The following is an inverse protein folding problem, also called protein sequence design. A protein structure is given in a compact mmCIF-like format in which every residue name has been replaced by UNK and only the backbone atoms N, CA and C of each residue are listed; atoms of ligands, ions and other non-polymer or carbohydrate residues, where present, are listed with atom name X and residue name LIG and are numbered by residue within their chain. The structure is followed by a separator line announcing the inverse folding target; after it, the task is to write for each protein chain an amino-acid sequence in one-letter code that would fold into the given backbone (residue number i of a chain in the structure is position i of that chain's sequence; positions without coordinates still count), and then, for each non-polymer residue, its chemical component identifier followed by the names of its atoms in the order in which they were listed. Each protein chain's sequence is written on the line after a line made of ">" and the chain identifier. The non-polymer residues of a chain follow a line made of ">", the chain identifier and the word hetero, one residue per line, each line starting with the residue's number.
data_IF_685115042206
#
_entry.id   IF_685115042206
#
_cell.length_a   1.000
_cell.length_b   1.000
_cell.length_c   1.000
_cell.angle_alpha   90.00
_cell.angle_beta   90.00
_cell.angle_gamma   90.00
#
_symmetry.space_group_name_H-M   'P 1'
#
loop_
_entity.id
_entity.type
_entity.pdbx_description
1 polymer ?
#
# COMPACT_ATOMS: atom_id res chain seq x y z
N UNK A 1 -30.20 -19.07 3.26
CA UNK A 1 -29.73 -19.43 2.16
C UNK A 1 -28.63 -18.20 1.80
N UNK A 2 -27.41 -18.02 2.25
CA UNK A 2 -26.22 -17.30 1.92
C UNK A 2 -25.15 -17.14 0.67
N UNK A 3 -25.93 -16.51 -0.41
CA UNK A 3 -24.83 -16.17 -1.29
C UNK A 3 -23.70 -16.47 -0.63
N UNK A 4 -22.75 -17.58 -2.26
CA UNK A 4 -21.70 -17.45 -2.48
C UNK A 4 -21.34 -16.82 -3.51
N UNK A 5 -21.04 -15.35 -3.12
CA UNK A 5 -20.46 -14.37 -4.30
C UNK A 5 -19.37 -14.28 -4.35
N UNK A 6 -19.21 -14.18 -5.31
CA UNK A 6 -17.52 -14.55 -5.56
C UNK A 6 -16.46 -13.87 -5.35
N UNK A 7 -15.57 -13.67 -4.15
CA UNK A 7 -14.90 -12.60 -4.52
C UNK A 7 -13.76 -12.52 -5.46
N UNK A 8 -14.09 -11.51 -6.15
CA UNK A 8 -13.23 -11.24 -7.44
C UNK A 8 -11.83 -11.38 -7.57
N UNK A 9 -11.08 -12.16 -7.75
CA UNK A 9 -9.52 -11.87 -8.38
C UNK A 9 -8.96 -10.41 -8.92
N UNK A 10 -9.81 -9.70 -9.17
CA UNK A 10 -9.90 -8.52 -9.69
C UNK A 10 -8.80 -7.38 -9.21
N UNK A 11 -8.46 -7.43 -7.64
CA UNK A 11 -7.76 -6.85 -7.09
C UNK A 11 -5.90 -7.05 -7.71
N UNK A 12 -6.07 -8.81 -7.68
CA UNK A 12 -4.67 -9.09 -7.99
C UNK A 12 -4.48 -8.93 -9.20
N UNK A 13 -5.18 -9.29 -10.12
CA UNK A 13 -5.63 -9.45 -11.87
C UNK A 13 -4.96 -7.23 -11.85
N UNK A 14 -5.27 -6.57 -11.27
CA UNK A 14 -5.04 -5.29 -11.53
C UNK A 14 -3.68 -4.91 -11.14
N UNK A 15 -3.33 -5.16 -9.81
CA UNK A 15 -1.80 -4.70 -9.79
C UNK A 15 -1.05 -5.89 -10.73
N UNK A 16 -0.96 -7.06 -11.12
CA UNK A 16 -0.60 -7.65 -12.55
C UNK A 16 -0.29 -7.08 -13.51
N UNK A 17 -1.42 -6.62 -14.07
CA UNK A 17 -1.72 -5.89 -15.30
C UNK A 17 -1.44 -4.31 -15.38
N UNK A 18 -1.21 -3.56 -14.07
CA UNK A 18 -0.41 -2.68 -14.13
C UNK A 18 0.92 -2.48 -13.85
N UNK A 19 1.64 -3.32 -13.37
CA UNK A 19 2.80 -3.40 -13.59
C UNK A 19 3.74 -3.62 -14.63
N UNK A 20 2.89 -4.90 -15.55
CA UNK A 20 3.44 -5.21 -16.88
C UNK A 20 3.04 -4.05 -17.82
N UNK A 21 2.12 -3.19 -17.16
CA UNK A 21 1.72 -1.92 -18.07
C UNK A 21 2.71 -1.01 -17.92
N UNK A 22 3.34 -0.79 -16.88
CA UNK A 22 4.04 -0.01 -16.31
C UNK A 22 5.45 -0.32 -17.12
N UNK A 23 6.17 -1.70 -16.98
CA UNK A 23 7.66 -1.91 -17.43
C UNK A 23 7.38 -1.40 -18.64
N UNK A 24 6.13 -1.79 -19.58
CA UNK A 24 6.31 -1.18 -21.54
C UNK A 24 6.39 -0.52 -21.51
N UNK A 25 5.65 0.33 -20.87
CA UNK A 25 5.71 2.34 -20.78
C UNK A 25 7.42 2.52 -20.61
N UNK A 26 7.78 2.12 -19.34
CA UNK A 26 9.52 2.31 -19.25
C UNK A 26 9.94 1.74 -20.42
N UNK A 27 9.94 0.83 -21.08
CA UNK A 27 10.47 0.30 -22.17
C UNK A 27 10.74 0.95 -23.53
N UNK A 28 9.60 1.63 -24.07
CA UNK A 28 9.34 2.51 -24.55
C UNK A 28 9.80 3.95 -24.21
N UNK A 29 10.16 4.45 -23.46
CA UNK A 29 10.43 5.69 -22.91
C UNK A 29 12.39 5.34 -23.15
N UNK A 30 12.72 4.03 -22.72
CA UNK A 30 13.93 4.13 -22.38
C UNK A 30 14.63 3.56 -24.04
N UNK A 31 13.95 3.15 -25.05
CA UNK A 31 14.07 3.10 -26.15
C UNK A 31 14.20 4.83 -27.25
N UNK A 32 13.24 5.69 -26.77
CA UNK A 32 13.17 7.10 -27.25
C UNK A 32 14.30 7.69 -26.58
N UNK A 33 14.53 7.38 -25.36
CA UNK A 33 15.77 8.36 -24.94
C UNK A 33 17.54 7.78 -25.58
N UNK A 34 17.10 6.47 -24.94
CA UNK A 34 18.54 5.64 -25.29
C UNK A 34 19.16 5.02 -26.67
N UNK A 35 18.32 5.04 -27.27
CA UNK A 35 18.11 4.42 -28.82
C UNK A 35 18.41 3.08 -29.01
N UNK A 36 18.17 2.40 -27.69
CA UNK A 36 18.34 0.72 -27.41
C UNK A 36 17.66 0.14 -26.98
N UNK A 37 16.57 -1.10 -27.15
CA UNK A 37 15.54 -1.71 -26.32
C UNK A 37 16.01 -2.18 -24.90
N UNK A 38 15.26 -1.94 -24.02
CA UNK A 38 15.55 -2.10 -22.13
C UNK A 38 16.12 -3.64 -22.11
N UNK A 39 16.67 -3.84 -21.65
CA UNK A 39 17.25 -5.45 -21.31
C UNK A 39 15.99 -6.34 -20.86
N UNK A 40 16.22 -7.27 -21.12
CA UNK A 40 15.16 -8.43 -20.64
C UNK A 40 15.44 -8.83 -19.07
N UNK A 41 14.00 -8.25 -18.66
CA UNK A 41 13.82 -8.41 -17.05
C UNK A 41 12.91 -10.08 -16.66
N UNK A 42 13.50 -10.70 -15.53
CA UNK A 42 12.58 -11.86 -15.22
C UNK A 42 11.94 -11.46 -14.17
N UNK A 43 11.28 -12.87 -13.07
CA UNK A 43 10.32 -12.81 -12.42
C UNK A 43 9.03 -12.28 -12.81
N UNK A 44 8.43 -12.07 -11.57
CA UNK A 44 6.74 -11.48 -11.39
C UNK A 44 6.91 -10.22 -11.56
N UNK A 45 5.79 -9.79 -12.04
CA UNK A 45 5.36 -8.74 -12.49
C UNK A 45 6.13 -7.29 -11.38
N UNK A 46 5.45 -7.26 -10.33
CA UNK A 46 6.04 -6.23 -9.34
C UNK A 46 8.02 -6.41 -8.98
N UNK A 47 8.32 -7.61 -9.21
CA UNK A 47 10.03 -7.84 -9.49
C UNK A 47 10.59 -7.21 -10.72
N UNK A 48 9.64 -6.98 -11.98
CA UNK A 48 10.34 -6.88 -13.51
C UNK A 48 9.92 -5.07 -13.15
N UNK A 49 9.43 -4.72 -12.72
CA UNK A 49 9.29 -3.27 -12.30
C UNK A 49 9.83 -3.17 -11.12
N UNK A 50 10.29 -3.32 -9.89
CA UNK A 50 11.22 -3.01 -9.70
C UNK A 50 12.94 -2.92 -9.99
N UNK A 51 13.04 -4.17 -10.84
CA UNK A 51 14.45 -3.68 -11.88
C UNK A 51 14.25 -3.11 -12.52
N UNK A 52 13.60 -2.34 -12.97
CA UNK A 52 13.46 -1.91 -14.52
C UNK A 52 13.80 -0.57 -13.48
N UNK A 53 13.06 0.18 -12.48
CA UNK A 53 12.87 1.12 -11.77
C UNK A 53 14.92 1.65 -11.24
N UNK A 54 15.42 0.07 -11.15
CA UNK A 54 16.61 0.14 -10.39
C UNK A 54 18.02 0.22 -11.49
N UNK A 55 17.33 -0.51 -12.70
CA UNK A 55 18.18 -0.44 -14.14
C UNK A 55 18.12 1.18 -14.33
N UNK A 56 16.90 2.06 -14.24
CA UNK A 56 17.24 3.34 -14.47
C UNK A 56 17.74 4.36 -13.75
N UNK A 57 17.99 4.00 -12.38
CA UNK A 57 18.86 4.78 -11.21
C UNK A 57 20.22 4.33 -11.82
N UNK A 58 20.38 3.56 -11.90
CA UNK A 58 21.62 3.22 -12.20
C UNK A 58 22.45 3.98 -13.27
N UNK A 59 21.71 4.20 -14.31
CA UNK A 59 22.03 5.13 -15.85
C UNK A 59 21.87 6.31 -15.58
N UNK A 60 20.47 6.93 -14.87
CA UNK A 60 20.88 8.35 -14.33
C UNK A 60 21.78 8.69 -13.82
N UNK A 61 22.41 8.07 -12.74
CA UNK A 61 23.65 7.74 -11.87
C UNK A 61 24.74 8.03 -12.53
N UNK A 62 24.55 7.28 -13.96
CA UNK A 62 26.20 7.15 -14.76
C UNK A 62 25.98 8.81 -15.74
N UNK A 63 24.82 8.95 -16.32
CA UNK A 63 24.68 9.93 -17.33
C UNK A 63 24.20 11.44 -17.11
N UNK A 64 23.67 11.79 -15.51
CA UNK A 64 23.45 12.54 -15.07
C UNK A 64 21.94 13.23 -16.20
N UNK A 65 21.71 12.45 -17.08
CA UNK A 65 20.41 12.78 -17.68
C UNK A 65 19.08 12.90 -17.46
N UNK A 66 18.78 13.96 -16.81
CA UNK A 66 17.14 14.03 -16.81
C UNK A 66 15.86 13.84 -17.13
N UNK A 67 16.36 13.79 -18.76
CA UNK A 67 15.08 13.90 -19.63
C UNK A 67 14.84 12.60 -19.42
N UNK A 68 14.38 11.60 -19.13
CA UNK A 68 14.09 10.17 -18.80
C UNK A 68 13.26 10.56 -17.96
N UNK A 69 13.45 11.08 -16.64
CA UNK A 69 12.34 11.45 -16.03
C UNK A 69 11.32 12.95 -16.41
N UNK A 70 11.24 13.15 -17.28
CA UNK A 70 10.10 14.16 -17.88
C UNK A 70 9.83 13.30 -18.82
N UNK A 71 10.12 12.83 -19.57
CA UNK A 71 9.24 11.67 -20.78
C UNK A 71 8.77 10.83 -19.67
N UNK A 72 9.09 9.97 -18.55
CA UNK A 72 8.67 8.96 -17.88
C UNK A 72 7.21 10.27 -17.26
N UNK A 73 7.73 11.38 -16.73
CA UNK A 73 6.04 11.76 -16.24
C UNK A 73 5.15 12.28 -17.08
N UNK A 74 5.59 12.14 -18.80
CA UNK A 74 4.75 12.37 -19.91
C UNK A 74 3.73 11.29 -20.57
N UNK A 75 3.94 10.32 -19.25
CA UNK A 75 3.28 8.92 -20.24
C UNK A 75 1.90 9.31 -19.26
N UNK A 76 0.74 9.73 -20.33
CA UNK A 76 -0.15 9.96 -20.23
C UNK A 76 -1.48 8.52 -20.50
N UNK A 77 -2.44 8.49 -20.48
CA UNK A 77 -3.19 7.32 -20.75
C UNK A 77 -4.16 6.41 -19.84
N UNK A 78 -3.09 5.71 -18.71
CA UNK A 78 -3.21 5.06 -17.49
C UNK A 78 -3.38 5.28 -16.75
N UNK A 79 -4.37 5.77 -15.56
CA UNK A 79 -4.55 6.31 -14.20
C UNK A 79 -3.67 5.53 -13.09
N UNK A 80 -3.55 4.06 -13.15
CA UNK A 80 -3.32 3.31 -12.56
C UNK A 80 -1.19 3.10 -12.48
N UNK A 81 -1.42 3.49 -13.75
CA UNK A 81 0.09 3.50 -14.69
C UNK A 81 1.11 4.77 -13.68
N UNK A 82 -0.14 5.84 -14.28
CA UNK A 82 0.58 7.24 -13.65
C UNK A 82 0.49 7.71 -12.05
N UNK A 83 -0.59 6.90 -11.36
CA UNK A 83 -0.34 6.53 -9.64
C UNK A 83 0.85 5.97 -9.74
N UNK A 84 1.07 4.75 -10.04
CA UNK A 84 2.43 3.88 -9.82
C UNK A 84 3.80 4.59 -10.02
N UNK A 85 3.83 5.41 -11.36
CA UNK A 85 4.67 6.17 -11.46
C UNK A 85 4.90 7.23 -10.14
N UNK A 86 3.75 8.23 -10.21
CA UNK A 86 3.94 8.94 -8.91
C UNK A 86 4.16 8.39 -7.45
N UNK A 87 3.98 7.25 -7.26
CA UNK A 87 4.18 6.77 -6.06
C UNK A 87 5.76 6.90 -5.59
N UNK A 88 6.51 6.15 -7.32
CA UNK A 88 7.56 6.00 -7.31
C UNK A 88 8.83 6.93 -7.74
N UNK A 89 8.31 7.98 -7.88
CA UNK A 89 9.48 9.08 -8.76
C UNK A 89 9.06 10.47 -7.82
N UNK A 90 9.73 10.58 -6.55
CA UNK A 90 9.13 11.70 -5.39
C UNK A 90 10.48 12.61 -5.80
N UNK A 91 10.45 13.73 -5.73
CA UNK A 91 10.50 15.12 -6.09
C UNK A 91 11.96 15.36 -6.26
N UNK A 92 13.45 14.12 -5.75
CA UNK A 92 14.48 14.32 -6.14
C UNK A 92 15.29 12.79 -6.45
N UNK A 93 14.80 12.59 -7.84
CA UNK A 93 16.01 11.93 -8.43
C UNK A 93 16.29 10.14 -8.44
N UNK A 94 15.31 10.06 -7.35
CA UNK A 94 15.75 8.06 -6.68
C UNK A 94 14.43 7.87 -6.88
N UNK A 95 14.83 6.76 -7.89
CA UNK A 95 13.42 5.38 -8.11
C UNK A 95 13.73 4.58 -7.10
N UNK A 96 13.56 4.85 -6.07
CA UNK A 96 13.58 3.22 -5.10
C UNK A 96 12.21 2.94 -5.33
N UNK A 97 11.90 1.66 -5.17
CA UNK A 97 10.66 0.95 -5.69
C UNK A 97 9.82 0.94 -3.81
N UNK A 98 8.81 1.34 -4.03
CA UNK A 98 7.70 1.69 -2.83
C UNK A 98 7.25 -0.03 -2.52
N UNK A 99 6.88 -0.02 -1.40
CA UNK A 99 7.00 -1.99 -1.09
C UNK A 99 5.40 -1.32 -1.46
N UNK A 100 4.78 -2.59 -1.83
CA UNK A 100 3.64 -2.76 -2.59
C UNK A 100 2.98 -3.60 -1.32
N UNK A 101 1.65 -2.93 -0.67
CA UNK A 101 0.85 -3.71 0.07
C UNK A 101 0.50 -4.68 -0.35
N UNK A 102 -0.16 -5.19 -1.62
CA UNK A 102 -0.82 -6.28 -2.21
C UNK A 102 0.16 -7.29 -2.54
N UNK A 103 1.84 -7.23 -2.30
CA UNK A 103 2.45 -8.30 -2.02
C UNK A 103 2.96 -9.12 -0.57
N UNK A 104 1.96 -7.76 0.73
CA UNK A 104 1.62 -8.38 1.67
C UNK A 104 0.82 -9.50 2.47
N UNK A 105 1.82 -10.51 2.83
CA UNK A 105 0.25 -11.45 3.09
C UNK A 105 0.00 -10.93 4.48
N UNK A 106 -1.45 -11.15 4.77
CA UNK A 106 -2.51 -10.50 5.54
C UNK A 106 -2.33 -10.99 6.97
N UNK A 107 -1.37 -12.53 7.64
CA UNK A 107 -1.18 -12.14 8.67
C UNK A 107 0.12 -11.39 9.09
N UNK A 108 1.27 -11.32 7.98
CA UNK A 108 2.37 -10.28 8.46
C UNK A 108 1.52 -9.01 8.62
N UNK A 109 0.90 -8.01 8.09
CA UNK A 109 0.07 -6.75 7.99
C UNK A 109 -0.78 -7.05 9.74
N UNK A 110 -1.52 -8.12 10.24
CA UNK A 110 -2.41 -8.10 11.03
C UNK A 110 -1.33 -8.02 12.01
N UNK A 111 -0.12 -9.08 12.45
CA UNK A 111 0.77 -8.79 13.32
C UNK A 111 1.22 -8.01 13.48
N UNK A 112 1.64 -6.71 12.74
CA UNK A 112 2.12 -5.31 12.63
C UNK A 112 0.80 -4.40 13.42
N UNK A 113 -0.25 -4.55 12.99
CA UNK A 113 -0.92 -3.85 13.71
C UNK A 113 -1.42 -4.55 14.88
N UNK A 114 -1.35 -5.83 15.28
CA UNK A 114 -1.98 -6.45 17.07
C UNK A 114 -0.66 -5.47 17.82
N UNK A 115 0.74 -5.60 17.74
CA UNK A 115 1.74 -4.88 17.84
C UNK A 115 1.87 -3.39 18.34
N UNK A 116 1.13 -2.80 16.99
CA UNK A 116 1.01 -1.64 17.23
C UNK A 116 -0.53 -1.14 18.32
N UNK A 117 -1.36 -2.02 18.32
CA UNK A 117 -2.85 -1.80 19.17
C UNK A 117 -2.12 -1.88 20.65
N UNK A 118 -1.44 -2.76 20.92
CA UNK A 118 -0.93 -3.02 22.10
C UNK A 118 0.19 -1.64 22.74
N UNK A 119 0.64 -1.57 21.71
CA UNK A 119 1.25 -0.48 22.07
C UNK A 119 1.29 0.95 22.14
N UNK A 120 -0.24 1.50 21.76
CA UNK A 120 -1.41 1.82 22.26
C UNK A 120 -1.94 2.20 23.81
N UNK A 121 -2.42 1.28 24.08
CA UNK A 121 -2.86 0.67 25.34
C UNK A 121 -1.75 -0.13 26.32
N UNK A 122 -0.84 1.25 27.07
CA UNK A 122 -0.44 0.91 28.14
C UNK A 122 -0.93 0.98 29.04
N UNK A 123 -1.89 1.78 29.39
CA UNK A 123 -3.02 1.51 30.48
C UNK A 123 -4.15 0.63 29.81
N UNK A 124 -4.93 -0.22 30.58
CA UNK A 124 -5.81 -1.41 30.34
C UNK A 124 -7.47 -0.36 29.98
N UNK A 125 -7.23 0.65 29.37
CA UNK A 125 -8.14 2.16 28.95
C UNK A 125 -8.72 2.08 28.05
N UNK A 126 -9.99 1.95 27.42
CA UNK A 126 -10.36 2.37 25.89
C UNK A 126 -9.86 3.43 25.33
N UNK A 127 -9.33 3.42 24.35
CA UNK A 127 -8.89 4.57 23.74
C UNK A 127 -9.31 4.56 22.00
N UNK A 128 -9.62 5.86 21.72
CA UNK A 128 -9.85 5.78 20.32
C UNK A 128 -8.47 7.01 19.68
N UNK A 129 -8.46 6.84 18.32
CA UNK A 129 -6.69 6.82 17.57
C UNK A 129 -7.31 7.03 16.46
N UNK A 130 -6.52 7.80 15.86
CA UNK A 130 -6.96 8.28 14.36
C UNK A 130 -6.06 7.56 13.87
N UNK A 131 -7.31 7.00 12.41
CA UNK A 131 -6.74 5.63 11.45
C UNK A 131 -4.99 5.99 11.11
N UNK A 132 -5.32 7.30 10.66
CA UNK A 132 -3.89 7.86 9.90
C UNK A 132 -2.65 7.37 10.80
N UNK A 133 -2.66 7.29 11.85
CA UNK A 133 -1.96 7.60 12.73
C UNK A 133 -1.05 6.48 12.97
N UNK A 134 -2.43 5.67 13.44
CA UNK A 134 -2.61 4.01 13.75
C UNK A 134 -1.42 3.31 12.43
N UNK A 135 -2.54 3.39 11.50
CA UNK A 135 -1.53 2.92 10.00
C UNK A 135 0.13 3.15 10.11
N UNK A 136 0.60 4.33 10.20
CA UNK A 136 2.00 4.94 10.12
C UNK A 136 2.55 4.37 11.10
N UNK A 137 1.83 3.63 12.73
CA UNK A 137 2.83 2.77 13.19
C UNK A 137 3.29 1.56 12.53
N UNK A 138 2.10 0.77 12.31
CA UNK A 138 1.40 -0.40 12.01
C UNK A 138 2.56 -0.63 10.71
N UNK A 139 2.74 0.50 9.46
CA UNK A 139 3.34 0.10 8.26
C UNK A 139 4.71 0.12 8.87
N UNK A 140 5.19 1.13 9.61
CA UNK A 140 6.33 1.30 10.11
C UNK A 140 6.72 0.41 10.81
N UNK A 141 6.19 -0.29 11.28
CA UNK A 141 6.97 -2.18 12.33
C UNK A 141 6.62 -2.93 10.53
N UNK A 142 5.75 -2.64 10.12
CA UNK A 142 5.90 -3.97 8.82
C UNK A 142 7.00 -3.49 7.93
N UNK A 143 7.40 -2.28 7.88
CA UNK A 143 8.54 -2.43 6.90
C UNK A 143 10.03 -2.84 7.44
N UNK A 144 9.68 -2.25 8.78
CA UNK A 144 11.59 -2.96 9.87
C UNK A 144 11.10 -4.25 9.37
N UNK A 145 10.10 -5.18 9.91
CA UNK A 145 9.89 -6.17 9.82
C UNK A 145 10.34 -6.92 8.29
N UNK A 146 9.92 -6.85 7.38
CA UNK A 146 10.02 -7.06 5.89
C UNK A 146 11.64 -6.50 5.58
N UNK A 147 12.37 -5.48 6.15
CA UNK A 147 13.76 -4.92 5.34
C UNK A 147 13.25 -4.09 4.71
N UNK A 148 11.94 -3.21 4.49
CA UNK A 148 11.94 -2.36 3.11
C UNK A 148 12.96 -1.33 3.40
N UNK A 149 13.25 -0.79 2.60
CA UNK A 149 14.41 1.10 2.74
C UNK A 149 13.32 2.03 2.80
N UNK A 150 11.69 1.63 2.82
CA UNK A 150 10.80 2.71 2.94
C UNK A 150 9.26 1.97 3.18
N UNK A 151 8.84 2.67 4.12
CA UNK A 151 7.15 2.79 4.42
C UNK A 151 6.15 2.95 3.54
N UNK A 152 4.92 2.37 2.91
CA UNK A 152 4.30 2.31 2.08
C UNK A 152 3.93 3.92 2.46
N UNK A 153 3.28 4.55 1.13
CA UNK A 153 1.97 6.14 1.84
C UNK A 153 0.56 5.64 1.96
N UNK A 154 0.38 6.52 3.46
CA UNK A 154 -0.79 6.61 3.99
C UNK A 154 -1.65 8.03 3.84
N UNK A 155 -2.69 7.21 2.61
CA UNK A 155 -3.58 8.58 2.54
C UNK A 155 -4.52 7.69 1.28
N UNK A 156 -5.59 8.47 0.26
CA UNK A 156 -6.27 8.11 -0.29
C UNK A 156 -5.20 7.28 -1.79
N UNK A 157 -4.68 6.43 -1.41
CA UNK A 157 -4.22 5.49 -2.49
C UNK A 157 -5.06 4.17 -2.67
N UNK A 158 -4.62 3.05 -3.80
CA UNK A 158 -5.31 1.69 -3.84
C UNK A 158 -4.78 0.77 -3.20
N UNK A 159 -3.79 1.23 -2.09
CA UNK A 159 -4.05 -0.21 -0.97
C UNK A 159 -4.38 0.42 0.19
N UNK A 160 -5.05 1.76 0.44
CA UNK A 160 -5.99 1.79 1.52
C UNK A 160 -7.31 0.61 1.37
N UNK A 161 -7.94 0.33 0.49
CA UNK A 161 -9.24 -0.20 0.62
C UNK A 161 -8.56 -1.89 1.01
N UNK A 162 -7.31 -2.22 0.76
CA UNK A 162 -7.02 -3.58 1.15
C UNK A 162 -6.54 -3.59 2.50
N UNK A 163 -5.93 -2.43 3.34
CA UNK A 163 -5.75 -2.30 4.28
C UNK A 163 -7.06 -1.98 5.49
N UNK A 164 -7.86 -1.34 4.80
CA UNK A 164 -9.38 -1.57 5.41
C UNK A 164 -10.12 -2.84 5.55
N UNK A 165 -10.24 -4.03 4.80
CA UNK A 165 -9.96 -4.90 4.98
C UNK A 165 -9.77 -6.18 5.75
N UNK A 166 -8.05 -5.53 5.81
CA UNK A 166 -7.83 -6.20 7.25
C UNK A 166 -8.05 -6.14 8.51
N UNK A 167 -7.77 -4.82 8.91
CA UNK A 167 -8.71 -4.08 9.64
C UNK A 167 -9.61 -4.76 10.67
N UNK A 168 -10.94 -4.75 9.26
CA UNK A 168 -12.05 -5.20 9.74
C UNK A 168 -12.17 -7.01 9.90
N UNK A 169 -11.28 -7.58 9.23
CA UNK A 169 -10.93 -9.03 9.78
C UNK A 169 -10.69 -9.12 11.18
N UNK A 170 -9.43 -8.31 11.86
CA UNK A 170 -9.00 -8.09 13.39
C UNK A 170 -10.26 -7.81 14.13
N UNK A 171 -11.15 -6.64 13.70
CA UNK A 171 -12.48 -6.06 14.52
C UNK A 171 -13.20 -7.68 14.58
N UNK A 172 -13.37 -8.07 13.58
CA UNK A 172 -14.31 -9.55 13.49
C UNK A 172 -13.65 -10.55 14.19
N UNK A 173 -11.97 -10.61 14.31
CA UNK A 173 -11.37 -11.85 15.19
C UNK A 173 -11.68 -11.56 17.11
N UNK A 174 -11.95 -10.04 17.30
CA UNK A 174 -11.70 -9.51 18.75
C UNK A 174 -13.48 -9.07 18.98
N UNK A 175 -14.40 -9.28 18.28
CA UNK A 175 -15.78 -9.44 18.76
C UNK A 175 -16.25 -10.62 19.63
N UNK A 176 -16.52 -10.18 20.72
CA UNK A 176 -16.33 -11.16 21.67
C UNK A 176 -18.02 -10.88 22.26
N UNK A 177 -19.15 -11.02 21.67
CA UNK A 177 -20.23 -10.36 21.87
C UNK A 177 -21.14 -11.43 22.55
N UNK A 178 -21.74 -10.80 23.81
CA UNK A 178 -22.07 -10.03 24.23
C UNK A 178 -21.00 -8.95 24.95
N UNK A 179 -19.78 -9.75 25.55
CA UNK A 179 -18.73 -9.16 26.42
C UNK A 179 -18.06 -7.85 26.28
N UNK A 180 -17.56 -8.14 24.66
CA UNK A 180 -17.27 -6.82 24.54
C UNK A 180 -16.47 -6.82 22.92
N UNK A 181 -15.96 -5.89 22.30
CA UNK A 181 -15.11 -5.85 21.05
C UNK A 181 -13.53 -4.95 21.69
N UNK A 182 -12.42 -6.20 21.01
CA UNK A 182 -11.16 -5.42 21.19
C UNK A 182 -10.86 -3.82 20.41
N UNK A 183 -11.18 -4.06 19.21
CA UNK A 183 -11.06 -3.80 17.91
C UNK A 183 -11.93 -3.35 16.94
N UNK A 184 -12.15 -1.83 16.91
CA UNK A 184 -13.26 -1.58 16.04
C UNK A 184 -13.12 -0.36 15.18
N UNK A 185 -13.81 -0.66 13.83
CA UNK A 185 -13.48 0.35 13.14
C UNK A 185 -14.27 1.27 13.03
N UNK A 186 -13.78 2.73 13.42
CA UNK A 186 -15.05 4.13 13.52
C UNK A 186 -15.12 4.96 12.24
N UNK A 187 -16.30 5.74 11.83
CA UNK A 187 -15.97 7.17 11.57
C UNK A 187 -14.82 8.43 12.27
N UNK A 188 -14.55 9.12 12.26
CA UNK A 188 -13.70 9.91 12.93
C UNK A 188 -14.27 10.73 13.66
N UNK A 189 -16.12 10.72 13.57
CA UNK A 189 -16.89 11.36 14.21
C UNK A 189 -17.16 10.62 15.03
N UNK A 190 -17.38 9.19 15.10
CA UNK A 190 -17.39 8.10 15.93
C UNK A 190 -18.60 7.71 16.35
N UNK A 191 -19.92 8.55 15.23
CA UNK A 191 -21.17 8.42 15.36
C UNK A 191 -21.70 7.72 13.93
N UNK A 192 -22.47 7.04 13.47
CA UNK A 192 -22.96 6.69 12.78
C UNK A 192 -22.33 5.31 12.22
N UNK A 193 -22.77 4.62 10.71
CA UNK A 193 -21.89 3.67 9.67
C UNK A 193 -20.68 4.36 8.94
N UNK A 194 -19.25 3.50 9.27
CA UNK A 194 -18.06 2.99 8.34
C UNK A 194 -18.90 2.94 6.81
N UNK A 195 -18.11 3.93 5.93
CA UNK A 195 -18.67 3.87 4.59
C UNK A 195 -17.80 1.95 4.17
N UNK A 196 -18.64 2.02 3.31
CA UNK A 196 -18.49 0.35 3.15
C UNK A 196 -17.13 0.22 2.73
N UNK A 197 -16.80 1.23 1.49
CA UNK A 197 -15.45 1.24 0.43
C UNK A 197 -15.18 2.74 1.31
N UNK A 198 -14.26 2.69 2.40
CA UNK A 198 -13.74 3.80 2.59
C UNK A 198 -12.59 4.69 1.45
N UNK A 199 -12.20 5.61 1.29
CA UNK A 199 -10.76 6.19 0.45
C UNK A 199 -10.09 6.73 1.37
N UNK A 200 -10.57 7.36 2.39
CA UNK A 200 -9.29 8.14 3.10
C UNK A 200 -9.42 7.89 4.52
N UNK A 201 -7.86 7.28 5.07
CA UNK A 201 -7.48 7.23 6.39
C UNK A 201 -8.20 8.38 7.57
N UNK A 202 -7.66 9.10 7.11
CA UNK A 202 -8.75 10.32 7.42
C UNK A 202 -9.79 10.45 8.22
N UNK A 203 -10.51 9.84 7.51
CA UNK A 203 -12.59 9.86 7.41
C UNK A 203 -12.40 8.86 8.95
N UNK A 204 -11.32 8.14 9.39
CA UNK A 204 -11.66 7.15 10.22
C UNK A 204 -10.75 7.64 11.22
N UNK A 205 -11.49 6.88 12.33
CA UNK A 205 -11.03 6.28 13.40
C UNK A 205 -10.83 4.77 13.93
N UNK A 206 -9.80 4.89 14.66
CA UNK A 206 -10.24 3.31 15.88
C UNK A 206 -10.42 3.04 17.02
N UNK A 207 -11.29 2.54 17.43
CA UNK A 207 -11.14 2.48 19.00
C UNK A 207 -10.63 0.94 19.40
N UNK A 208 -10.44 0.86 20.34
CA UNK A 208 -8.96 -0.08 21.35
C UNK A 208 -9.53 -0.26 22.59
N UNK A 209 -9.73 -1.61 22.82
CA UNK A 209 -10.01 -2.28 24.02
C UNK A 209 -9.38 -3.27 24.61
N UNK A 210 -7.90 -2.94 25.49
CA UNK A 210 -7.26 -3.64 25.95
C UNK A 210 -7.77 -5.06 26.76
N UNK A 211 -9.04 -5.25 26.99
CA UNK A 211 -9.14 -5.99 27.95
C UNK A 211 -9.83 -7.40 26.82
N UNK A 212 -9.90 -6.81 25.29
CA UNK A 212 -10.52 -8.05 24.57
C UNK A 212 -9.58 -7.84 23.08
N UNK A 213 -8.42 -7.48 23.33
CA UNK A 213 -7.20 -7.53 22.52
C UNK A 213 -6.58 -9.18 22.33
#
# INVERSE_FOLDING_TARGET
>A
MWGQEQYDGGSMMGSIKTYGKAVRAIGEVWLQVYGEPMPKLSGAPSARFSAALKLIEERLRKSQDTGFLEKLRDIHGDTDVEELFNENISDGQQLVPRPDIDDVSPNAFKAAAWDTALEFCPTWEIIDVELSEFLRKALDRLANTLGWPRRPNIGENRHFPRMVQWLREMEEETDWRPDGQGFRLMNAAGKGAVRFAPTDPRSLKLRINPRFL
#
